data_IF_799144535234
#
_entry.id   IF_799144535234
#
_cell.length_a   1.000
_cell.length_b   1.000
_cell.length_c   1.000
_cell.angle_alpha   90.00
_cell.angle_beta   90.00
_cell.angle_gamma   90.00
#
_symmetry.space_group_name_H-M   'P 1'
#
loop_
_entity.id
_entity.type
_entity.pdbx_description
1 polymer ?
#
# COMPACT_ATOMS: atom_id res chain seq x y z
N UNK A 1 22.02 -14.81 -13.29
CA UNK A 1 21.16 -14.31 -12.54
C UNK A 1 19.80 -14.42 -13.50
N UNK A 2 19.22 -15.08 -12.50
CA UNK A 2 17.64 -15.38 -12.99
C UNK A 2 16.86 -14.54 -12.31
N UNK A 3 16.30 -13.27 -13.03
CA UNK A 3 15.16 -13.02 -12.40
C UNK A 3 13.75 -13.76 -12.79
N UNK A 4 14.00 -14.18 -11.17
CA UNK A 4 12.82 -15.05 -10.99
C UNK A 4 11.65 -14.51 -11.17
N UNK A 5 10.77 -14.81 -11.46
CA UNK A 5 9.02 -14.02 -11.56
C UNK A 5 8.52 -14.41 -9.78
N UNK A 6 7.88 -12.72 -9.50
CA UNK A 6 7.30 -13.11 -8.26
C UNK A 6 5.87 -13.88 -8.76
N UNK A 7 5.87 -14.54 -7.28
CA UNK A 7 4.45 -15.60 -7.09
C UNK A 7 3.30 -14.57 -7.51
N UNK A 8 2.14 -15.34 -8.14
CA UNK A 8 0.90 -14.89 -8.80
C UNK A 8 0.29 -14.30 -7.08
N UNK A 9 0.34 -15.20 -6.53
CA UNK A 9 -0.21 -14.50 -4.71
C UNK A 9 0.51 -13.17 -4.34
N UNK A 10 2.01 -13.01 -4.65
CA UNK A 10 2.54 -11.47 -3.96
C UNK A 10 1.90 -10.99 -5.16
N UNK A 11 1.94 -10.98 -6.31
CA UNK A 11 1.13 -9.45 -7.22
C UNK A 11 0.18 -9.42 -7.07
N UNK A 12 -0.78 -10.66 -6.20
CA UNK A 12 -2.25 -10.08 -5.73
C UNK A 12 -2.34 -9.43 -4.92
N UNK A 13 -1.59 -9.40 -3.71
CA UNK A 13 -1.19 -9.32 -2.31
C UNK A 13 -0.80 -7.46 -2.58
N UNK A 14 0.77 -7.65 -3.14
CA UNK A 14 0.63 -6.12 -3.66
C UNK A 14 -0.18 -5.26 -4.42
N UNK A 15 -1.21 -5.63 -5.67
CA UNK A 15 -1.98 -5.24 -6.21
C UNK A 15 -2.75 -4.33 -5.52
N UNK A 16 -3.74 -5.08 -4.03
CA UNK A 16 -4.26 -4.96 -2.80
C UNK A 16 -4.01 -3.62 -2.00
N UNK A 17 -2.79 -3.82 -1.50
CA UNK A 17 -2.38 -3.13 -0.70
C UNK A 17 -2.18 -1.92 -1.14
N UNK A 18 -1.88 -1.85 -2.89
CA UNK A 18 -1.44 -0.49 -3.80
C UNK A 18 -2.93 0.07 -3.88
N UNK A 19 -3.97 -0.86 -4.39
CA UNK A 19 -5.08 0.08 -4.28
C UNK A 19 -5.73 0.43 -3.47
N UNK A 20 -5.78 -0.13 -1.99
CA UNK A 20 -6.18 0.55 -0.74
C UNK A 20 -5.26 1.84 -0.50
N UNK A 21 -4.09 1.62 -0.67
CA UNK A 21 -2.95 3.19 -0.41
C UNK A 21 -4.01 4.62 -1.08
N UNK A 22 -4.04 3.85 -2.55
CA UNK A 22 -4.93 5.47 -3.29
C UNK A 22 -5.87 5.40 -3.24
N UNK A 23 -6.65 4.46 -2.57
CA UNK A 23 -7.95 4.55 -1.93
C UNK A 23 -8.32 5.52 -0.78
N UNK A 24 -7.10 5.48 -0.01
CA UNK A 24 -7.32 6.00 1.42
C UNK A 24 -6.81 7.57 0.89
N UNK A 25 -5.56 7.43 -0.22
CA UNK A 25 -4.83 8.85 -0.67
C UNK A 25 -6.23 9.98 -1.25
N UNK A 26 -6.91 9.20 -2.03
CA UNK A 26 -7.80 9.79 -2.92
C UNK A 26 -8.79 10.26 -1.89
N UNK A 27 -9.63 9.62 -0.94
CA UNK A 27 -10.21 10.04 0.20
C UNK A 27 -9.59 11.35 0.78
N UNK A 28 -8.21 11.05 1.58
CA UNK A 28 -7.49 12.56 2.12
C UNK A 28 -7.65 13.86 0.86
N UNK A 29 -7.09 13.46 -0.15
CA UNK A 29 -6.51 14.08 -1.24
C UNK A 29 -7.81 15.29 -1.84
N UNK A 30 -8.88 14.47 -2.38
CA UNK A 30 -9.30 14.95 -2.99
C UNK A 30 -10.87 15.59 -2.09
N UNK A 31 -11.00 15.04 -1.73
CA UNK A 31 -12.92 14.99 -0.42
C UNK A 31 -13.53 14.72 -1.46
N UNK A 32 -13.66 14.28 -2.70
CA UNK A 32 -14.63 13.48 -3.96
C UNK A 32 -15.60 12.72 -2.69
N UNK A 33 -15.38 12.45 -1.98
CA UNK A 33 -16.30 10.95 -1.10
C UNK A 33 -16.81 12.19 0.14
N UNK A 34 -17.97 11.90 0.73
CA UNK A 34 -18.71 11.96 1.71
C UNK A 34 -17.25 11.13 3.10
N UNK A 35 -16.51 11.73 4.21
CA UNK A 35 -15.61 11.26 4.35
C UNK A 35 -15.86 9.18 4.86
N UNK A 36 -15.80 8.48 4.28
CA UNK A 36 -15.75 7.22 4.53
C UNK A 36 -15.22 6.77 5.86
N UNK A 37 -14.19 7.67 5.57
CA UNK A 37 -13.14 7.03 6.89
C UNK A 37 -13.55 7.90 7.84
N UNK A 38 -13.03 7.57 9.32
CA UNK A 38 -13.73 8.90 10.09
C UNK A 38 -12.60 9.47 11.01
N UNK A 39 -12.62 10.74 10.81
CA UNK A 39 -11.42 11.13 11.19
C UNK A 39 -10.58 10.77 12.21
N UNK A 40 -9.10 10.35 11.57
CA UNK A 40 -8.60 9.71 12.85
C UNK A 40 -7.34 10.79 12.77
N UNK A 41 -6.57 11.43 13.49
CA UNK A 41 -5.95 12.34 13.80
C UNK A 41 -4.58 11.32 14.89
N UNK A 42 -3.54 11.59 14.39
CA UNK A 42 -2.54 10.99 15.30
C UNK A 42 -1.10 12.03 15.46
N UNK A 43 -1.17 12.79 16.99
CA UNK A 43 0.02 13.91 16.98
C UNK A 43 -0.14 15.47 16.22
N UNK A 44 -1.51 15.45 15.48
CA UNK A 44 -1.88 16.53 15.02
C UNK A 44 -1.75 16.35 13.53
N UNK A 45 -1.04 15.06 13.11
CA UNK A 45 -1.43 14.66 11.37
C UNK A 45 -2.66 13.83 11.04
N UNK A 46 -2.63 13.82 9.96
CA UNK A 46 -4.05 12.65 9.83
C UNK A 46 -3.48 11.20 9.60
N UNK A 47 -4.04 10.49 10.46
CA UNK A 47 -3.46 9.49 11.12
C UNK A 47 -3.52 8.19 9.74
N UNK A 48 -4.51 8.50 8.82
CA UNK A 48 -4.87 7.73 7.43
C UNK A 48 -3.51 7.96 6.55
N UNK A 49 -2.92 9.13 6.68
CA UNK A 49 -1.93 9.49 5.68
C UNK A 49 -0.49 8.78 5.97
N UNK A 50 -0.64 8.69 7.37
CA UNK A 50 0.72 7.81 7.88
C UNK A 50 0.24 6.01 7.37
N UNK A 51 -1.06 5.67 7.81
CA UNK A 51 -1.00 4.57 7.06
C UNK A 51 -1.20 4.14 5.56
N UNK A 52 -1.45 5.23 4.62
CA UNK A 52 -1.41 5.01 3.33
C UNK A 52 0.13 5.03 3.11
N UNK A 53 1.07 5.69 3.88
CA UNK A 53 2.81 5.48 3.36
C UNK A 53 2.76 4.40 3.77
N UNK A 54 2.52 3.29 4.63
CA UNK A 54 2.70 2.21 5.43
C UNK A 54 2.47 1.34 4.03
N UNK A 55 1.21 1.34 4.03
CA UNK A 55 0.85 0.84 2.53
C UNK A 55 1.71 0.48 1.37
N UNK A 56 1.67 2.02 0.68
CA UNK A 56 2.88 2.05 0.06
C UNK A 56 4.03 1.58 0.12
N UNK A 57 4.69 1.79 1.19
CA UNK A 57 5.88 0.88 1.68
C UNK A 57 6.08 -0.49 1.66
N UNK A 58 4.78 -0.74 2.49
CA UNK A 58 4.55 -2.39 2.54
C UNK A 58 4.61 -3.06 1.28
N UNK A 59 3.70 -2.34 -0.31
CA UNK A 59 3.37 -3.26 -1.49
C UNK A 59 4.79 -3.20 -2.07
N UNK A 60 5.96 -1.96 -2.26
CA UNK A 60 6.64 -2.18 -2.84
C UNK A 60 8.39 -3.28 -1.87
N UNK A 61 8.19 -3.18 -0.71
CA UNK A 61 8.90 -4.35 0.24
C UNK A 61 8.34 -5.70 -0.23
N UNK A 62 6.67 -5.97 -0.46
CA UNK A 62 6.61 -7.53 -0.53
C UNK A 62 6.64 -7.73 -2.09
N UNK A 63 7.13 -6.83 -2.79
CA UNK A 63 6.94 -6.66 -4.58
C UNK A 63 8.44 -7.24 -4.43
N UNK A 64 9.89 -6.46 -3.59
CA UNK A 64 11.21 -6.75 -3.54
C UNK A 64 10.99 -8.04 -2.81
N UNK A 65 10.91 -8.49 -1.78
CA UNK A 65 10.61 -9.64 -1.15
C UNK A 65 10.58 -11.27 -2.34
N UNK A 66 9.45 -10.79 -2.55
CA UNK A 66 8.47 -11.81 -3.88
C UNK A 66 9.80 -11.85 -4.84
N UNK A 67 10.94 -10.96 -5.42
CA UNK A 67 11.39 -11.35 -6.39
C UNK A 67 12.55 -11.78 -5.50
N UNK A 68 13.59 -11.43 -4.62
CA UNK A 68 14.43 -12.42 -4.27
C UNK A 68 14.13 -13.43 -3.15
N UNK A 69 13.38 -13.29 -2.53
CA UNK A 69 13.23 -15.30 -2.38
C UNK A 69 12.92 -16.27 -3.28
N UNK A 70 12.81 -15.66 -4.57
CA UNK A 70 12.37 -17.17 -5.37
C UNK A 70 13.89 -16.82 -6.27
N UNK A 71 14.77 -16.13 -5.82
CA UNK A 71 16.63 -15.53 -6.57
C UNK A 71 17.48 -16.87 -5.84
N UNK A 72 17.40 -17.52 -4.39
CA UNK A 72 18.02 -18.01 -3.33
C UNK A 72 17.75 -19.76 -4.07
#
# INVERSE_FOLDING_TARGET
MGWTPPTKFVVILTFLFMVLGIFIFMDIVMDIWDPFLPTFDLFGYNGWFIIALILFFLTWFLFYLGVKLKGL
#
